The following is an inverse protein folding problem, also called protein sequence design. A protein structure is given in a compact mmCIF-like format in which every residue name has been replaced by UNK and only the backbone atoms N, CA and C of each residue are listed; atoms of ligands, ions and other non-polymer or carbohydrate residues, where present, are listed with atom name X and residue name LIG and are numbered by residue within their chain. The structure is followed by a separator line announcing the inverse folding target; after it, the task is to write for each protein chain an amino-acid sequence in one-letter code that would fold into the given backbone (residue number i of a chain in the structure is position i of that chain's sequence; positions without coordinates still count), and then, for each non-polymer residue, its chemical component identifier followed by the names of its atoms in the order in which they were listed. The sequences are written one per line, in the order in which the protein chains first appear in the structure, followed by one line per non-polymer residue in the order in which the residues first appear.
data_IF_272791192752
#
_entry.id   IF_272791192752
#
_cell.length_a   1.000
_cell.length_b   1.000
_cell.length_c   1.000
_cell.angle_alpha   90.00
_cell.angle_beta   90.00
_cell.angle_gamma   90.00
#
_symmetry.space_group_name_H-M   'P 1'
#
loop_
_entity.id
_entity.type
_entity.pdbx_description
1 polymer ?
#
# COMPACT_ATOMS: atom_id res chain seq x y z
N UNK A 1 -5.57 -47.66 10.41
CA UNK A 1 -4.25 -47.47 9.29
C UNK A 1 -4.45 -47.20 7.62
N UNK A 2 -4.31 -46.29 7.50
CA UNK A 2 -4.48 -45.54 5.91
C UNK A 2 -2.99 -45.49 5.81
N UNK A 3 -2.01 -45.95 4.84
CA UNK A 3 -0.87 -45.44 4.36
C UNK A 3 -0.67 -44.13 3.90
N UNK A 4 0.62 -43.21 4.00
CA UNK A 4 0.33 -42.16 3.18
C UNK A 4 1.44 -42.61 2.30
N UNK A 5 1.47 -42.59 1.40
CA UNK A 5 2.46 -42.71 0.16
C UNK A 5 3.35 -41.69 0.11
N UNK A 6 4.51 -41.13 0.65
CA UNK A 6 5.46 -40.05 0.35
C UNK A 6 5.52 -40.16 -1.45
N UNK A 7 5.54 -39.37 -1.93
CA UNK A 7 6.32 -39.22 -3.27
C UNK A 7 7.12 -38.40 -3.48
N UNK A 8 8.43 -39.04 -4.11
CA UNK A 8 9.93 -38.71 -3.58
C UNK A 8 10.02 -37.19 -4.39
N UNK A 9 10.19 -36.36 -4.02
CA UNK A 9 10.87 -34.94 -4.40
C UNK A 9 11.99 -35.45 -5.30
N UNK A 10 12.15 -34.87 -6.62
CA UNK A 10 13.16 -34.89 -7.67
C UNK A 10 13.75 -33.47 -7.03
N UNK A 11 15.52 -33.40 -6.71
CA UNK A 11 16.16 -32.26 -6.14
C UNK A 11 17.16 -31.85 -7.37
N UNK A 12 16.45 -31.35 -8.46
CA UNK A 12 17.41 -30.87 -9.06
C UNK A 12 18.39 -29.82 -8.69
N UNK A 13 19.49 -30.58 -8.49
CA UNK A 13 20.72 -29.51 -7.74
C UNK A 13 20.96 -28.57 -8.78
N UNK A 14 21.07 -27.44 -9.16
CA UNK A 14 21.41 -26.48 -9.76
C UNK A 14 23.11 -26.19 -9.21
N UNK A 15 23.99 -26.50 -9.57
CA UNK A 15 25.71 -26.65 -9.14
C UNK A 15 25.67 -24.96 -8.93
N UNK A 16 25.89 -24.17 -7.70
CA UNK A 16 26.41 -23.38 -7.40
C UNK A 16 27.85 -23.78 -7.37
N UNK A 17 28.78 -22.42 -7.99
CA UNK A 17 29.72 -22.45 -8.10
C UNK A 17 30.06 -20.99 -6.98
N UNK A 18 30.57 -21.62 -5.85
CA UNK A 18 31.03 -20.40 -5.37
C UNK A 18 32.26 -19.72 -5.71
N UNK A 19 32.34 -18.21 -5.89
CA UNK A 19 33.47 -17.75 -5.86
C UNK A 19 33.57 -17.28 -4.72
N UNK A 20 34.79 -17.24 -3.75
CA UNK A 20 34.89 -16.32 -2.72
C UNK A 20 35.35 -15.54 -3.57
N UNK A 21 35.02 -13.76 -3.02
CA UNK A 21 35.41 -13.16 -3.19
C UNK A 21 34.88 -11.67 -3.25
N UNK A 22 34.19 -10.50 -2.25
CA UNK A 22 33.55 -9.53 -2.65
C UNK A 22 32.28 -9.79 -2.53
N UNK A 23 31.76 -9.07 -1.02
CA UNK A 23 29.94 -8.86 -0.35
C UNK A 23 29.60 -7.74 -1.90
N UNK A 24 30.02 -7.58 -2.85
CA UNK A 24 29.06 -6.96 -3.48
C UNK A 24 27.51 -7.24 -3.68
N UNK A 25 26.66 -6.45 -3.11
CA UNK A 25 25.09 -6.80 -2.24
C UNK A 25 24.29 -6.34 -4.00
N UNK A 26 24.62 -6.41 -5.15
CA UNK A 26 23.94 -6.27 -6.03
C UNK A 26 22.64 -7.28 -6.31
N UNK A 27 21.51 -5.84 -6.57
CA UNK A 27 19.99 -6.57 -6.79
C UNK A 27 20.18 -7.64 -8.08
N UNK A 28 20.08 -8.89 -7.43
CA UNK A 28 19.50 -9.67 -8.78
C UNK A 28 17.93 -9.64 -9.59
N UNK A 29 18.41 -9.63 -10.76
CA UNK A 29 17.26 -9.88 -11.88
C UNK A 29 16.23 -11.17 -11.28
N UNK A 30 15.01 -11.03 -11.31
CA UNK A 30 14.01 -11.97 -10.48
C UNK A 30 13.80 -13.09 -11.53
N UNK A 31 14.19 -14.15 -11.50
CA UNK A 31 14.27 -15.53 -12.48
C UNK A 31 12.90 -15.79 -11.66
N UNK A 32 11.63 -16.50 -12.43
CA UNK A 32 10.64 -17.31 -12.21
C UNK A 32 11.11 -18.58 -12.15
N UNK A 33 10.41 -19.02 -10.98
CA UNK A 33 10.12 -20.39 -10.58
C UNK A 33 9.01 -21.01 -10.52
N UNK A 34 9.25 -22.03 -11.22
CA UNK A 34 7.11 -22.48 -11.15
C UNK A 34 7.09 -24.04 -10.52
N UNK A 35 6.32 -23.53 -10.06
CA UNK A 35 5.51 -25.01 -8.92
C UNK A 35 4.28 -25.36 -9.62
N UNK A 36 4.15 -26.64 -8.98
CA UNK A 36 1.85 -26.94 -9.45
C UNK A 36 1.53 -26.81 -7.99
N UNK A 37 0.94 -25.93 -8.48
CA UNK A 37 -0.66 -25.68 -7.84
C UNK A 37 -1.85 -25.13 -8.77
N UNK A 38 -2.75 -25.37 -8.25
CA UNK A 38 -3.96 -25.32 -9.41
C UNK A 38 -3.69 -23.37 -9.57
N UNK A 39 -4.08 -23.32 -10.90
CA UNK A 39 -3.62 -22.06 -11.65
C UNK A 39 -5.10 -21.51 -11.21
N UNK A 40 -5.51 -19.87 -10.42
CA UNK A 40 -6.78 -19.28 -10.20
C UNK A 40 -7.62 -19.41 -11.23
N UNK A 41 -8.26 -18.95 -11.79
CA UNK A 41 -9.77 -18.33 -12.57
C UNK A 41 -10.25 -16.97 -12.52
N UNK A 42 -10.50 -16.39 -13.25
CA UNK A 42 -11.02 -14.89 -13.34
C UNK A 42 -12.37 -15.14 -12.74
N UNK A 43 -13.56 -16.42 -12.49
CA UNK A 43 -14.23 -17.00 -11.87
C UNK A 43 -13.98 -16.56 -9.81
N UNK A 44 -12.61 -17.29 -9.67
CA UNK A 44 -12.03 -17.03 -8.43
C UNK A 44 -11.63 -15.88 -7.98
N UNK A 45 -11.07 -15.53 -8.77
CA UNK A 45 -11.20 -13.20 -8.66
C UNK A 45 -12.52 -12.91 -7.89
N UNK A 46 -13.69 -13.12 -8.24
CA UNK A 46 -14.93 -12.67 -8.14
C UNK A 46 -15.42 -13.84 -6.83
N UNK A 47 -15.38 -14.48 -6.24
CA UNK A 47 -14.98 -15.63 -5.61
C UNK A 47 -14.83 -15.01 -4.32
N UNK A 48 -13.36 -14.58 -4.05
CA UNK A 48 -12.11 -14.29 -3.52
C UNK A 48 -12.68 -12.63 -3.07
N UNK A 49 -13.17 -12.46 -3.52
CA UNK A 49 -13.19 -10.56 -3.47
C UNK A 49 -14.82 -10.22 -3.12
N UNK A 50 -15.60 -11.19 -3.30
CA UNK A 50 -16.90 -11.36 -2.88
C UNK A 50 -16.85 -12.09 -1.24
N UNK A 51 -16.16 -13.14 -1.06
CA UNK A 51 -16.21 -13.76 0.45
C UNK A 51 -15.42 -12.82 1.15
N UNK A 52 -14.64 -11.97 0.85
CA UNK A 52 -13.90 -10.89 1.77
C UNK A 52 -14.77 -9.92 1.87
N UNK A 53 -15.48 -9.26 1.51
CA UNK A 53 -16.87 -8.38 1.59
C UNK A 53 -18.03 -8.85 2.49
N UNK A 54 -18.28 -9.92 2.37
CA UNK A 54 -19.00 -11.08 3.31
C UNK A 54 -19.21 -11.19 4.17
N UNK A 55 -17.58 -11.34 4.75
CA UNK A 55 -17.75 -11.66 6.31
C UNK A 55 -16.63 -10.94 6.78
N UNK A 56 -15.97 -9.61 6.09
CA UNK A 56 -15.25 -8.77 6.71
C UNK A 56 -15.86 -7.38 6.45
N UNK A 57 -16.38 -7.01 5.74
CA UNK A 57 -17.42 -5.52 5.71
C UNK A 57 -18.66 -5.80 6.89
N UNK A 58 -18.65 -4.72 7.57
CA UNK A 58 -19.76 -4.48 8.22
C UNK A 58 -21.00 -3.78 7.50
N UNK A 59 -22.09 -4.95 6.78
CA UNK A 59 -22.89 -3.98 5.98
C UNK A 59 -23.71 -3.08 6.45
N UNK A 60 -23.56 -2.38 7.55
CA UNK A 60 -24.54 -1.50 8.12
C UNK A 60 -23.94 -0.45 8.23
N UNK A 61 -22.33 -0.11 8.39
CA UNK A 61 -21.69 0.94 8.60
C UNK A 61 -20.74 1.23 7.14
N UNK A 62 -20.64 0.09 6.55
CA UNK A 62 -19.68 0.32 5.06
C UNK A 62 -18.45 0.76 5.72
N UNK A 63 -17.45 -0.02 7.07
CA UNK A 63 -16.44 -0.42 7.44
C UNK A 63 -16.15 -1.45 7.53
N UNK A 64 -14.90 -1.90 7.43
CA UNK A 64 -14.16 -3.07 7.15
C UNK A 64 -14.14 -3.80 8.67
N UNK A 65 -14.60 -4.55 9.63
CA UNK A 65 -13.91 -5.29 10.42
C UNK A 65 -12.55 -5.40 10.98
N UNK A 66 -11.96 -5.99 11.63
CA UNK A 66 -10.45 -6.18 12.01
C UNK A 66 -10.42 -7.75 11.73
N UNK A 67 -11.54 -8.27 11.89
CA UNK A 67 -11.14 -10.19 11.97
C UNK A 67 -12.85 -10.50 11.43
N UNK A 68 -12.77 -11.90 11.57
CA UNK A 68 -14.13 -12.43 11.20
C UNK A 68 -15.10 -13.01 12.55
N UNK A 69 -14.04 -12.38 13.53
CA UNK A 69 -14.90 -12.56 14.85
C UNK A 69 -15.14 -11.54 15.47
N UNK A 70 -15.19 -10.52 14.83
CA UNK A 70 -16.03 -8.94 14.80
C UNK A 70 -17.76 -8.84 14.35
N UNK A 71 -18.27 -9.04 15.30
CA UNK A 71 -19.85 -8.78 15.27
C UNK A 71 -20.09 -7.65 14.27
N UNK A 72 -19.31 -6.07 14.64
CA UNK A 72 -19.40 -4.85 14.01
C UNK A 72 -17.91 -4.06 14.36
N UNK A 73 -18.11 -3.47 13.43
CA UNK A 73 -16.38 -2.58 13.11
C UNK A 73 -17.53 -1.14 14.03
N UNK A 74 -16.93 -1.25 15.48
CA UNK A 74 -17.27 -0.30 16.57
C UNK A 74 -16.44 1.09 16.25
N UNK A 75 -15.40 1.00 16.93
CA UNK A 75 -14.00 1.65 16.46
C UNK A 75 -12.89 0.86 16.80
N UNK A 76 -11.51 1.76 16.99
CA UNK A 76 -10.30 1.11 16.54
C UNK A 76 -10.12 -0.17 17.77
N UNK A 77 -10.30 -0.10 18.72
CA UNK A 77 -10.43 -1.42 19.52
C UNK A 77 -11.20 -2.07 19.90
N UNK A 78 -12.50 -1.67 19.23
CA UNK A 78 -13.61 -2.16 19.33
C UNK A 78 -14.24 -3.11 17.78
N UNK A 79 -13.46 -3.49 17.08
CA UNK A 79 -13.77 -4.53 15.79
C UNK A 79 -13.87 -3.86 14.38
N UNK A 80 -13.41 -2.25 14.11
CA UNK A 80 -13.24 -1.81 12.92
C UNK A 80 -11.46 -1.70 12.90
N UNK A 81 -11.53 -2.21 11.51
CA UNK A 81 -9.85 -1.90 11.21
C UNK A 81 -9.34 -1.03 11.06
N UNK A 82 -8.09 -0.99 11.48
CA UNK A 82 -6.79 0.60 11.61
C UNK A 82 -7.61 1.35 10.27
N UNK A 83 -7.43 2.74 10.56
CA UNK A 83 -8.17 3.71 9.69
C UNK A 83 -6.90 4.04 9.15
N UNK A 84 -5.64 3.55 8.48
CA UNK A 84 -5.09 3.56 7.31
C UNK A 84 -5.33 2.46 6.52
N UNK A 85 -5.69 1.17 7.17
CA UNK A 85 -6.02 0.11 6.25
C UNK A 85 -7.61 0.47 5.12
N UNK A 86 -8.20 1.46 6.11
CA UNK A 86 -9.69 1.62 5.17
C UNK A 86 -9.55 1.76 3.92
N UNK A 87 -8.80 3.12 3.14
CA UNK A 87 -8.25 3.25 2.08
C UNK A 87 -7.76 2.22 1.17
N UNK A 88 -7.48 1.47 1.46
CA UNK A 88 -6.91 0.31 0.69
C UNK A 88 -7.65 -0.89 0.74
N UNK A 89 -8.91 -0.98 0.93
CA UNK A 89 -9.52 -1.49 0.88
C UNK A 89 -10.89 -1.13 0.14
N UNK A 90 -10.72 0.54 0.28
CA UNK A 90 -11.52 0.94 -0.97
C UNK A 90 -11.00 1.17 -2.17
N UNK A 91 -9.53 1.10 -1.96
CA UNK A 91 -9.10 0.60 -3.58
C UNK A 91 -9.27 -0.21 -3.86
N UNK A 92 -9.41 -1.79 -3.52
CA UNK A 92 -10.00 -2.61 -3.87
C UNK A 92 -11.21 -2.54 -4.49
N UNK A 93 -12.16 -2.29 -4.17
CA UNK A 93 -13.78 -1.87 -4.73
C UNK A 93 -13.29 -0.92 -5.92
N UNK A 94 -12.69 0.06 -5.84
CA UNK A 94 -12.37 0.51 -6.96
C UNK A 94 -11.57 0.13 -8.05
N UNK A 95 -10.83 -1.26 -7.98
CA UNK A 95 -10.16 -1.77 -8.68
C UNK A 95 -11.37 -3.26 -8.93
N UNK A 96 -12.03 -3.47 -8.40
CA UNK A 96 -12.86 -4.50 -9.04
C UNK A 96 -14.36 -3.92 -9.38
N UNK A 97 -14.86 -2.05 -9.35
CA UNK A 97 -15.10 -1.66 -10.61
C UNK A 97 -14.51 -1.33 -12.05
N UNK A 98 -13.24 -0.94 -11.35
CA UNK A 98 -12.67 -1.44 -13.17
C UNK A 98 -12.61 -2.07 -13.91
N UNK A 99 -12.25 -3.34 -13.16
CA UNK A 99 -12.32 -4.81 -13.62
C UNK A 99 -13.49 -5.11 -13.99
N UNK A 100 -14.32 -5.18 -13.02
CA UNK A 100 -16.16 -5.09 -13.93
C UNK A 100 -16.09 -4.45 -15.58
N UNK A 101 -15.78 -3.43 -15.14
CA UNK A 101 -15.95 -2.94 -16.60
C UNK A 101 -15.44 -3.20 -17.59
N UNK A 102 -13.91 -3.58 -17.09
CA UNK A 102 -12.90 -4.18 -18.58
C UNK A 102 -13.84 -5.23 -18.83
N UNK A 103 -14.47 -6.27 -18.56
CA UNK A 103 -14.70 -7.73 -18.33
C UNK A 103 -16.11 -6.97 -18.95
N UNK A 104 -17.26 -5.93 -18.88
CA UNK A 104 -18.55 -5.89 -20.14
C UNK A 104 -19.18 -6.08 -19.46
N UNK A 105 -18.87 -6.39 -17.81
CA UNK A 105 -19.81 -7.22 -16.72
C UNK A 105 -20.84 -5.76 -15.94
N UNK A 106 -21.63 -5.65 -17.05
CA UNK A 106 -22.43 -4.02 -16.43
C UNK A 106 -23.06 -4.14 -14.81
N UNK A 107 -23.38 -5.41 -14.76
CA UNK A 107 -24.03 -5.69 -13.16
C UNK A 107 -22.98 -5.41 -12.44
N UNK A 108 -21.87 -6.22 -12.55
CA UNK A 108 -20.77 -5.83 -10.93
C UNK A 108 -20.48 -5.12 -11.45
N UNK A 109 -20.27 -4.26 -12.11
CA UNK A 109 -20.12 -2.77 -12.81
C UNK A 109 -20.45 -1.56 -12.14
N UNK A 110 -22.23 -1.57 -11.89
CA UNK A 110 -23.17 -0.94 -10.99
C UNK A 110 -22.35 -1.56 -9.70
N UNK A 111 -22.39 -2.89 -8.97
CA UNK A 111 -22.66 -3.45 -7.72
C UNK A 111 -21.46 -2.49 -7.03
N UNK A 112 -20.33 -2.55 -7.75
CA UNK A 112 -18.86 -2.28 -6.95
C UNK A 112 -18.82 -0.55 -7.33
N UNK A 113 -19.69 0.50 -8.32
CA UNK A 113 -19.77 1.44 -7.94
C UNK A 113 -20.71 1.83 -6.63
N UNK A 114 -21.45 1.05 -6.40
CA UNK A 114 -22.52 1.10 -5.21
C UNK A 114 -21.19 1.23 -4.01
N UNK A 115 -20.71 0.31 -4.15
CA UNK A 115 -20.11 -0.35 -3.32
C UNK A 115 -18.87 0.93 -2.62
N UNK A 116 -18.84 1.14 -3.46
CA UNK A 116 -17.28 3.06 -3.60
C UNK A 116 -18.14 3.77 -2.93
N UNK A 117 -19.50 4.50 -3.67
CA UNK A 117 -20.23 5.41 -2.69
C UNK A 117 -20.18 4.77 -1.17
N UNK A 118 -20.93 3.61 -0.83
CA UNK A 118 -21.37 3.23 0.35
C UNK A 118 -19.98 3.25 1.41
N UNK A 119 -19.19 2.74 1.09
CA UNK A 119 -17.58 2.74 1.58
C UNK A 119 -17.28 4.27 1.82
N UNK A 120 -16.67 4.70 1.13
CA UNK A 120 -16.90 6.64 1.62
C UNK A 120 -17.75 6.97 2.20
N UNK A 121 -19.23 6.90 1.88
CA UNK A 121 -20.04 7.19 2.62
C UNK A 121 -20.37 6.99 4.65
N UNK A 122 -20.10 5.26 4.85
CA UNK A 122 -19.12 4.88 6.19
C UNK A 122 -18.31 5.51 6.73
N UNK A 123 -16.94 5.62 5.74
CA UNK A 123 -15.79 5.64 6.44
C UNK A 123 -15.81 7.73 6.50
N UNK A 124 -16.80 8.18 6.21
CA UNK A 124 -16.80 10.05 6.33
C UNK A 124 -17.40 9.79 7.48
N UNK A 125 -18.77 9.10 7.49
CA UNK A 125 -19.81 9.12 8.50
C UNK A 125 -18.73 8.76 10.19
N UNK A 126 -17.71 7.87 10.25
CA UNK A 126 -17.40 7.31 10.90
C UNK A 126 -16.08 7.69 11.77
N UNK A 127 -15.02 8.58 10.58
CA UNK A 127 -14.04 9.75 11.01
C UNK A 127 -14.15 10.87 10.98
N UNK A 128 -15.93 11.08 11.75
CA UNK A 128 -15.80 13.01 11.97
C UNK A 128 -15.70 13.40 10.71
N UNK A 129 -16.57 13.04 9.48
CA UNK A 129 -16.68 13.59 7.83
C UNK A 129 -15.20 13.48 7.56
N UNK A 130 -14.49 13.33 7.51
CA UNK A 130 -13.07 13.90 7.42
C UNK A 130 -12.39 14.91 7.64
N UNK A 131 -13.11 15.20 9.01
CA UNK A 131 -12.40 16.48 9.94
C UNK A 131 -10.95 16.25 10.11
N UNK A 132 -9.86 16.44 9.45
CA UNK A 132 -8.48 16.11 9.92
C UNK A 132 -7.54 16.53 10.83
N UNK A 133 -8.54 17.02 11.46
CA UNK A 133 -8.21 18.13 12.88
C UNK A 133 -8.67 17.13 13.81
N UNK A 134 -9.35 16.08 13.77
CA UNK A 134 -10.07 15.44 14.70
C UNK A 134 -8.79 14.83 15.39
N UNK A 135 -9.00 14.61 16.42
CA UNK A 135 -7.79 13.82 17.33
C UNK A 135 -8.72 13.01 18.52
N UNK A 136 -9.99 12.33 18.43
CA UNK A 136 -10.29 11.43 19.72
C UNK A 136 -9.31 10.01 19.10
N UNK A 137 -9.02 9.63 20.10
CA UNK A 137 -7.82 8.20 20.02
C UNK A 137 -9.02 7.05 19.58
N UNK A 138 -10.46 7.23 19.36
CA UNK A 138 -10.76 6.10 18.73
C UNK A 138 -11.21 6.25 17.15
N UNK A 139 -11.11 7.86 16.60
CA UNK A 139 -11.68 7.43 15.45
C UNK A 139 -10.80 8.59 14.62
N UNK A 140 -9.86 9.13 15.48
CA UNK A 140 -9.08 10.74 14.82
C UNK A 140 -7.92 10.20 14.35
N UNK A 141 -6.80 11.08 13.70
CA UNK A 141 -5.79 11.60 13.03
C UNK A 141 -4.65 11.63 13.58
N UNK A 142 -3.93 10.81 14.64
CA UNK A 142 -2.83 10.88 15.31
C UNK A 142 -1.77 10.83 14.64
N UNK A 143 -1.58 10.01 13.61
CA UNK A 143 -0.67 9.73 12.55
C UNK A 143 -0.25 9.92 11.02
N UNK A 144 0.64 10.85 11.07
CA UNK A 144 0.62 11.33 9.45
C UNK A 144 0.17 10.46 8.26
N UNK A 145 1.08 9.09 8.22
CA UNK A 145 0.72 8.19 6.92
C UNK A 145 -0.77 7.69 7.12
N UNK A 146 -1.23 7.58 8.36
CA UNK A 146 -3.01 7.36 8.57
C UNK A 146 -3.86 8.02 7.67
N UNK A 147 -3.41 9.26 7.38
CA UNK A 147 -4.01 10.45 6.84
C UNK A 147 -3.29 10.65 4.74
N UNK A 148 -2.13 10.46 5.09
CA UNK A 148 -1.60 9.92 3.66
C UNK A 148 -2.11 8.77 2.91
N UNK A 149 -2.40 7.82 3.53
CA UNK A 149 -2.86 6.44 2.89
C UNK A 149 -4.07 7.21 2.14
N UNK A 150 -4.93 7.91 3.31
CA UNK A 150 -6.43 8.36 2.29
C UNK A 150 -6.23 9.49 1.48
N UNK A 151 -5.29 10.40 1.37
CA UNK A 151 -4.63 11.85 0.11
C UNK A 151 -4.69 10.65 -1.33
N UNK A 152 -3.94 9.69 -0.95
CA UNK A 152 -3.60 9.10 -1.94
C UNK A 152 -5.11 8.32 -2.94
N UNK A 153 -5.71 7.55 -1.99
CA UNK A 153 -7.16 6.78 -2.49
C UNK A 153 -7.79 8.24 -2.79
N UNK A 154 -8.29 9.01 -2.13
CA UNK A 154 -9.08 10.44 -2.52
C UNK A 154 -8.66 10.61 -4.12
N UNK A 155 -7.36 10.92 -4.32
CA UNK A 155 -6.97 11.59 -5.32
C UNK A 155 -6.86 10.56 -6.47
N UNK A 156 -7.01 9.08 -6.30
CA UNK A 156 -7.34 8.40 -7.03
C UNK A 156 -9.10 7.63 -7.54
N UNK A 157 -9.55 8.09 -6.70
CA UNK A 157 -11.29 8.59 -6.70
C UNK A 157 -11.66 9.35 -7.69
N UNK A 158 -11.11 10.72 -7.45
CA UNK A 158 -11.55 11.90 -8.21
C UNK A 158 -10.78 10.99 -9.22
N UNK A 159 -9.54 10.55 -9.48
CA UNK A 159 -9.31 10.41 -11.40
C UNK A 159 -10.12 9.25 -11.80
N UNK A 160 -10.99 8.27 -10.87
CA UNK A 160 -11.74 7.25 -11.21
C UNK A 160 -12.82 8.08 -11.52
N UNK A 161 -13.54 9.06 -10.97
CA UNK A 161 -14.90 9.01 -10.78
C UNK A 161 -15.12 10.25 -11.12
N UNK A 162 -14.44 11.63 -11.31
CA UNK A 162 -14.50 13.18 -11.58
C UNK A 162 -14.98 13.61 -9.93
N UNK A 163 -15.01 13.10 -8.81
CA UNK A 163 -16.01 14.08 -8.20
C UNK A 163 -15.33 14.78 -7.22
N UNK A 164 -15.80 16.03 -7.72
CA UNK A 164 -14.55 17.22 -6.63
C UNK A 164 -14.47 16.94 -5.75
N UNK A 165 -15.60 16.71 -4.71
CA UNK A 165 -14.93 16.70 -3.48
C UNK A 165 -14.01 15.57 -2.94
N UNK A 166 -13.73 14.56 -3.47
CA UNK A 166 -12.58 13.51 -3.83
C UNK A 166 -11.24 14.47 -3.96
N UNK A 167 -11.29 15.19 -4.67
CA UNK A 167 -10.04 15.92 -4.62
C UNK A 167 -9.50 16.93 -4.00
N UNK A 168 -11.14 17.94 -3.74
CA UNK A 168 -10.58 18.70 -1.84
C UNK A 168 -10.26 18.26 -0.83
N UNK A 169 -10.95 16.95 -0.90
CA UNK A 169 -10.56 16.17 0.85
C UNK A 169 -8.91 15.61 0.30
N UNK A 170 -8.71 15.06 -0.56
CA UNK A 170 -7.24 15.35 -1.12
C UNK A 170 -5.90 15.95 -0.83
N UNK A 171 -6.52 17.13 -1.56
CA UNK A 171 -5.84 18.63 -1.48
C UNK A 171 -6.00 19.18 0.11
N UNK A 172 -6.73 18.97 1.07
CA UNK A 172 -6.81 19.52 2.49
C UNK A 172 -6.12 18.48 3.21
N UNK A 173 -6.38 16.94 2.81
CA UNK A 173 -5.85 15.88 3.42
C UNK A 173 -3.87 16.06 3.59
N UNK A 174 -3.51 16.68 2.49
CA UNK A 174 -2.33 16.89 2.00
C UNK A 174 -1.42 17.94 2.67
N UNK A 175 -2.38 18.82 2.70
CA UNK A 175 -1.78 20.35 3.17
C UNK A 175 -2.00 20.10 4.72
N UNK A 176 -2.89 19.32 5.54
CA UNK A 176 -2.82 19.05 6.81
C UNK A 176 -1.55 18.42 7.17
N UNK A 177 -1.33 17.01 6.51
CA UNK A 177 -0.14 16.42 6.95
C UNK A 177 0.98 17.20 6.50
N UNK A 178 1.29 18.16 5.58
CA UNK A 178 2.39 18.64 5.11
C UNK A 178 2.67 20.18 6.16
N UNK A 179 1.26 20.80 6.30
CA UNK A 179 1.50 21.91 7.58
C UNK A 179 1.56 22.29 8.71
N UNK A 180 0.18 21.17 9.16
CA UNK A 180 0.03 20.91 10.73
C UNK A 180 -1.05 21.36 10.32
N UNK A 181 -1.58 21.39 11.77
CA UNK A 181 -2.72 22.63 12.42
C UNK A 181 -2.56 23.66 13.41
N UNK A 182 -3.16 24.57 13.77
CA UNK A 182 -3.00 25.73 14.44
C UNK A 182 -4.22 24.73 15.92
N UNK A 183 -5.31 24.60 14.91
CA UNK A 183 -6.57 23.75 15.93
C UNK A 183 -6.09 22.25 16.61
N UNK A 184 -5.02 22.01 16.41
CA UNK A 184 -4.37 20.49 16.89
C UNK A 184 -3.18 20.81 17.46
N UNK A 185 -2.65 21.95 17.18
CA UNK A 185 -1.34 22.32 18.14
C UNK A 185 0.35 21.42 17.43
N UNK A 186 -0.37 21.19 16.08
CA UNK A 186 1.41 20.35 15.20
C UNK A 186 1.94 21.71 14.08
N UNK A 187 2.82 20.93 13.75
CA UNK A 187 3.52 21.85 12.60
C UNK A 187 3.16 21.08 11.68
N UNK A 188 3.02 20.05 10.93
CA UNK A 188 3.00 19.14 10.18
C UNK A 188 4.18 18.47 10.27
N UNK A 189 3.94 17.28 9.34
CA UNK A 189 5.44 16.42 8.89
C UNK A 189 6.64 16.30 8.63
N UNK A 190 6.14 17.45 7.37
CA UNK A 190 7.04 18.45 6.58
C UNK A 190 8.23 18.59 7.70
N UNK A 191 9.22 18.10 7.56
CA UNK A 191 10.83 18.51 8.17
C UNK A 191 11.48 19.39 7.61
N UNK A 192 11.15 20.90 7.39
CA UNK A 192 12.02 21.83 6.67
C UNK A 192 13.24 22.00 6.72
N UNK A 193 14.37 22.10 6.27
CA UNK A 193 15.29 22.09 6.30
C UNK A 193 16.33 23.34 6.36
N UNK A 194 15.41 24.22 6.34
CA UNK A 194 15.86 25.60 6.40
C UNK A 194 15.64 26.21 8.33
N UNK A 195 14.35 25.05 8.49
CA UNK A 195 14.39 25.41 10.09
C UNK A 195 15.24 24.18 10.84
N UNK A 196 16.39 23.98 10.43
CA UNK A 196 17.37 22.52 10.67
C UNK A 196 16.47 21.50 11.29
N UNK A 197 15.20 20.88 10.50
CA UNK A 197 14.72 19.60 10.70
C UNK A 197 15.23 18.48 9.29
N UNK A 198 16.35 18.86 8.86
CA UNK A 198 16.77 18.10 7.83
C UNK A 198 16.31 17.11 6.62
N UNK A 199 15.08 17.95 6.34
CA UNK A 199 14.02 17.08 5.00
C UNK A 199 13.67 15.97 5.96
N UNK A 200 12.90 15.32 4.48
CA UNK A 200 12.14 14.53 4.65
C UNK A 200 10.41 14.29 6.08
N UNK A 201 9.92 13.45 5.97
CA UNK A 201 8.66 13.88 6.72
C UNK A 201 8.89 13.04 7.83
N UNK A 202 8.09 13.73 8.91
CA UNK A 202 7.94 12.92 10.42
C UNK A 202 6.54 12.02 10.31
N UNK A 203 6.81 10.92 11.03
CA UNK A 203 5.73 9.85 11.30
C UNK A 203 5.12 10.06 12.04
N UNK A 204 4.87 11.07 13.57
CA UNK A 204 3.99 11.41 13.89
C UNK A 204 3.35 12.92 13.90
N UNK A 205 2.34 13.41 14.79
CA UNK A 205 2.50 14.90 14.93
C UNK A 205 3.42 15.30 15.71
N UNK A 206 3.80 16.50 15.17
CA UNK A 206 4.83 17.47 15.54
C UNK A 206 4.22 18.50 16.45
N UNK A 207 5.38 18.66 17.83
CA UNK A 207 4.51 19.97 18.55
C UNK A 207 5.29 21.25 18.14
N UNK A 208 4.15 22.41 17.62
CA UNK A 208 4.14 23.72 16.77
C UNK A 208 5.24 24.32 17.66
N UNK A 209 5.54 24.35 18.99
CA UNK A 209 6.71 25.02 19.91
C UNK A 209 8.16 24.29 19.91
N UNK A 210 8.11 23.16 19.19
CA UNK A 210 9.30 22.54 19.73
C UNK A 210 9.64 21.25 19.05
N UNK A 211 9.64 21.42 17.54
CA UNK A 211 10.07 20.02 17.19
C UNK A 211 11.34 19.47 17.26
N UNK A 212 11.30 18.11 17.51
CA UNK A 212 12.60 17.79 17.99
C UNK A 212 13.34 16.72 17.17
N UNK A 213 14.40 16.73 16.05
CA UNK A 213 13.98 15.34 15.06
C UNK A 213 14.77 14.04 15.67
N UNK A 214 15.70 14.41 16.87
CA UNK A 214 17.00 13.36 17.66
C UNK A 214 15.38 12.79 18.70
N UNK A 215 14.50 13.03 18.83
CA UNK A 215 13.80 12.35 20.10
C UNK A 215 13.56 10.84 19.10
N UNK A 216 13.12 9.84 20.36
CA UNK A 216 12.77 8.58 18.97
C UNK A 216 11.67 8.38 18.93
N UNK A 217 10.66 8.92 19.32
CA UNK A 217 8.94 9.42 18.61
C UNK A 217 8.79 10.13 17.45
N UNK A 218 9.86 11.23 16.96
CA UNK A 218 9.85 11.83 15.82
C UNK A 218 11.42 11.22 14.36
N UNK A 219 10.78 9.42 14.57
CA UNK A 219 11.10 8.87 13.50
C UNK A 219 10.24 9.50 11.99
N UNK A 220 11.44 9.49 11.13
CA UNK A 220 11.21 10.19 9.44
C UNK A 220 11.00 8.59 8.88
N UNK A 221 9.72 7.77 8.82
CA UNK A 221 9.80 6.73 8.14
C UNK A 221 9.18 6.58 6.85
N UNK A 222 9.91 5.06 6.59
CA UNK A 222 9.22 4.88 5.02
C UNK A 222 8.00 4.83 4.29
N UNK A 223 6.57 5.01 5.72
CA UNK A 223 5.61 4.59 5.51
C UNK A 223 5.04 6.29 5.10
N UNK A 224 5.65 6.54 5.65
CA UNK A 224 5.10 8.34 5.82
C UNK A 224 5.70 9.09 4.35
N UNK A 225 7.09 8.93 4.42
CA UNK A 225 7.76 9.65 3.19
C UNK A 225 7.71 9.24 1.46
N UNK A 226 7.62 7.99 1.45
CA UNK A 226 6.78 7.42 0.05
C UNK A 226 5.62 7.62 -0.29
N UNK A 227 4.35 7.38 0.17
CA UNK A 227 3.56 7.64 0.27
C UNK A 227 2.94 9.15 0.20
N UNK A 228 4.15 10.61 0.95
CA UNK A 228 3.94 11.17 0.55
C UNK A 228 4.64 11.67 -1.05
N UNK A 229 5.32 11.19 -1.45
CA UNK A 229 5.63 11.22 -3.07
C UNK A 229 4.60 10.91 -3.67
N UNK A 230 3.97 9.65 -3.59
CA UNK A 230 2.74 9.62 -4.43
C UNK A 230 1.70 9.84 -4.06
N UNK A 231 1.33 10.41 -3.19
CA UNK A 231 0.08 11.49 -3.21
C UNK A 231 0.51 12.68 -3.66
N UNK A 232 1.71 13.00 -3.90
CA UNK A 232 2.02 14.63 -4.48
C UNK A 232 1.59 14.23 -5.76
N UNK A 233 2.40 13.28 -6.34
CA UNK A 233 2.34 12.99 -8.10
C UNK A 233 0.82 12.57 -8.53
N UNK A 234 0.17 12.12 -7.51
CA UNK A 234 -1.38 11.80 -8.02
C UNK A 234 -2.33 12.84 -7.95
N UNK A 235 -2.20 14.10 -7.09
CA UNK A 235 -2.54 15.16 -7.43
C UNK A 235 -1.65 16.08 -8.45
N UNK A 236 -0.66 15.90 -8.42
CA UNK A 236 0.05 16.83 -9.70
C UNK A 236 -0.15 16.14 -11.46
N UNK A 237 -1.02 14.26 -11.10
CA UNK A 237 -1.79 14.28 -12.48
C UNK A 237 -3.23 14.67 -12.94
N UNK A 238 -3.93 15.02 -11.53
CA UNK A 238 -5.39 15.51 -11.21
C UNK A 238 -5.57 16.89 -10.67
N UNK A 239 -4.65 17.79 -10.28
CA UNK A 239 -5.51 19.25 -10.10
C UNK A 239 -5.43 19.86 -11.57
N UNK A 240 -6.07 21.04 -11.70
CA UNK A 240 -6.79 21.74 -13.09
C UNK A 240 -5.54 22.23 -13.39
N UNK A 241 -4.66 22.08 -14.33
CA UNK A 241 -3.88 22.99 -15.31
C UNK A 241 -3.84 24.42 -15.41
N UNK A 242 -2.79 25.21 -15.23
CA UNK A 242 -2.99 26.57 -15.17
C UNK A 242 -3.53 27.09 -13.57
N UNK A 243 -3.90 26.61 -12.52
CA UNK A 243 -3.97 26.70 -11.22
C UNK A 243 -2.84 27.65 -11.03
N UNK A 244 -3.25 28.99 -10.49
CA UNK A 244 -2.38 29.67 -9.43
C UNK A 244 -2.20 29.42 -8.00
N UNK A 245 -0.86 29.98 -7.63
CA UNK A 245 -0.21 29.12 -6.23
C UNK A 245 -1.37 29.42 -5.31
N UNK A 246 -1.52 27.97 -3.98
CA UNK A 246 -2.55 28.86 -3.22
C UNK A 246 -2.62 30.41 -2.51
N UNK A 247 -4.00 30.28 -1.98
CA UNK A 247 -3.60 31.81 -1.67
C UNK A 247 -3.92 31.91 0.12
N UNK A 248 -3.92 33.01 1.06
CA UNK A 248 -3.66 32.75 2.39
C UNK A 248 -5.35 32.33 2.47
N UNK A 249 -6.44 32.00 1.90
CA UNK A 249 -7.58 31.29 2.67
C UNK A 249 -7.84 30.06 1.85
N UNK A 250 -6.72 29.08 1.32
CA UNK A 250 -7.09 27.96 0.73
C UNK A 250 -5.33 27.89 0.86
N UNK A 251 -4.87 27.34 1.87
CA UNK A 251 -3.18 26.91 1.51
C UNK A 251 -2.69 25.58 1.42
N UNK A 252 -4.05 24.96 1.66
CA UNK A 252 -3.91 23.08 0.88
C UNK A 252 -3.95 23.41 -0.60
N UNK A 253 -4.48 24.65 -1.63
CA UNK A 253 -4.39 24.30 -2.72
C UNK A 253 -3.29 25.14 -3.46
N UNK A 254 -2.58 23.83 -4.33
CA UNK A 254 -1.07 23.97 -4.72
C UNK A 254 -1.10 23.88 -6.02
N UNK A 255 -0.10 24.27 -7.27
CA UNK A 255 -0.21 23.88 -8.54
C UNK A 255 0.40 22.64 -8.53
N UNK A 256 0.06 22.56 -9.71
CA UNK A 256 1.10 21.52 -10.54
C UNK A 256 2.18 21.15 -10.68
N UNK A 257 3.21 21.94 -10.49
CA UNK A 257 4.29 22.46 -10.23
C UNK A 257 5.16 22.02 -9.11
N UNK A 258 4.26 22.95 -8.23
CA UNK A 258 4.37 22.60 -6.54
C UNK A 258 4.22 21.44 -6.33
N UNK A 259 2.88 21.02 -6.39
CA UNK A 259 2.89 19.34 -6.14
C UNK A 259 4.53 18.32 -6.54
N UNK A 260 4.61 18.50 -8.03
CA UNK A 260 5.64 17.99 -8.15
C UNK A 260 7.13 18.40 -7.91
N UNK A 261 7.16 19.29 -7.49
CA UNK A 261 8.61 19.61 -6.65
C UNK A 261 8.39 19.49 -5.38
N UNK A 262 7.23 19.40 -4.53
CA UNK A 262 7.09 18.54 -3.57
C UNK A 262 7.72 16.72 -3.35
N UNK A 263 7.01 16.32 -4.17
CA UNK A 263 7.18 14.82 -4.68
C UNK A 263 8.89 14.38 -5.10
N UNK A 264 9.72 15.18 -5.72
CA UNK A 264 10.86 15.51 -6.20
C UNK A 264 12.09 15.47 -4.57
N UNK A 265 11.78 16.38 -3.55
CA UNK A 265 12.15 16.72 -2.81
C UNK A 265 12.09 15.73 -1.51
N UNK A 266 11.25 15.30 -0.92
CA UNK A 266 10.97 14.15 -0.80
C UNK A 266 11.87 12.88 -1.27
N UNK A 267 11.28 12.63 -2.52
CA UNK A 267 11.82 11.54 -2.99
C UNK A 267 13.51 11.42 -2.83
N UNK A 268 13.97 12.87 -3.26
CA UNK A 268 15.39 12.89 -3.18
C UNK A 268 16.05 12.17 -1.76
N UNK A 269 15.15 12.67 -0.61
CA UNK A 269 15.54 12.82 0.54
C UNK A 269 15.31 11.30 0.95
N UNK A 270 14.14 10.90 0.65
CA UNK A 270 14.11 9.39 1.25
C UNK A 270 14.87 8.67 0.32
N UNK A 271 15.19 8.50 -0.77
CA UNK A 271 16.20 7.80 -1.21
C UNK A 271 17.91 8.13 -0.82
N UNK A 272 18.33 9.25 -0.39
CA UNK A 272 19.57 9.49 0.56
C UNK A 272 19.67 8.87 1.64
N UNK A 273 18.39 8.60 2.59
CA UNK A 273 18.57 8.40 3.85
C UNK A 273 17.86 6.66 3.93
N UNK A 274 16.56 6.41 3.46
CA UNK A 274 15.80 5.19 3.98
C UNK A 274 16.26 4.09 2.87
N UNK A 275 17.30 4.26 1.16
CA UNK A 275 16.89 3.05 0.54
C UNK A 275 18.87 3.08 0.27
N UNK A 276 19.06 1.43 0.43
CA UNK A 276 20.26 1.18 -0.32
C UNK A 276 20.28 0.79 -1.79
N UNK A 277 20.53 2.11 -2.43
CA UNK A 277 20.92 1.72 -3.82
C UNK A 277 21.28 0.99 -4.42
N UNK A 278 22.47 0.45 -3.82
CA UNK A 278 23.07 -1.15 -4.75
C UNK A 278 22.00 -2.36 -4.65
N UNK A 279 21.00 -2.07 -3.83
CA UNK A 279 20.33 -3.75 -3.67
C UNK A 279 18.32 -2.95 -4.03
N UNK A 280 17.78 -1.72 -3.35
CA UNK A 280 17.05 -2.01 -3.70
C UNK A 280 16.15 -2.11 -1.87
N UNK A 281 16.74 -2.21 -1.39
CA UNK A 281 16.38 -2.05 0.27
C UNK A 281 15.87 -0.97 0.46
N UNK A 282 15.06 -0.88 1.05
CA UNK A 282 14.11 0.35 1.79
C UNK A 282 14.18 -0.27 3.15
N UNK A 283 15.03 0.90 3.74
CA UNK A 283 14.99 0.72 5.28
C UNK A 283 13.18 1.61 6.19
N UNK A 284 12.96 0.44 7.43
CA UNK A 284 12.31 1.48 7.84
C UNK A 284 11.57 2.39 8.53
N UNK A 285 12.83 2.96 8.84
CA UNK A 285 12.21 4.37 9.84
C UNK A 285 14.25 4.96 9.80
N UNK A 286 14.59 6.05 9.62
CA UNK A 286 15.68 6.76 10.47
C UNK A 286 15.53 7.72 11.91
N UNK A 287 15.79 8.10 12.66
CA UNK A 287 15.75 8.76 13.60
C UNK A 287 16.62 9.89 14.18
N UNK A 288 16.41 10.88 13.86
CA UNK A 288 17.34 11.68 13.87
C UNK A 288 19.03 11.79 13.12
N UNK A 289 20.47 11.73 13.58
CA UNK A 289 21.29 11.40 12.92
C UNK A 289 21.55 10.31 13.01
N UNK A 290 20.42 9.14 13.59
CA UNK A 290 21.13 8.00 13.93
C UNK A 290 21.27 7.43 12.20
N UNK A 291 21.68 5.78 12.21
CA UNK A 291 21.29 4.97 11.14
C UNK A 291 20.12 4.39 10.98
N UNK A 292 19.54 4.07 9.26
CA UNK A 292 19.18 3.44 9.05
C UNK A 292 18.48 2.56 10.01
N UNK A 293 17.11 1.73 9.97
CA UNK A 293 16.44 1.27 10.31
C UNK A 293 16.32 -0.08 9.33
N UNK A 294 17.10 -1.16 8.79
CA UNK A 294 17.51 -2.08 8.12
C UNK A 294 16.11 -3.49 8.64
N UNK A 295 14.81 -3.03 7.82
CA UNK A 295 13.90 -4.06 8.69
C UNK A 295 13.11 -3.90 7.33
N UNK A 296 13.04 -5.16 6.28
CA UNK A 296 12.30 -5.37 5.21
C UNK A 296 10.88 -5.54 5.93
N UNK A 297 10.07 -4.73 4.59
CA UNK A 297 8.48 -4.42 4.86
C UNK A 297 8.19 -4.32 3.46
N UNK A 298 7.40 -5.34 3.18
CA UNK A 298 6.63 -5.54 1.61
C UNK A 298 6.09 -4.26 1.23
N UNK A 299 5.38 -3.30 2.22
CA UNK A 299 4.92 -2.08 1.88
C UNK A 299 5.65 -0.82 1.66
N UNK A 300 6.70 -0.67 2.19
CA UNK A 300 8.10 0.32 2.54
C UNK A 300 8.37 -0.43 0.65
N UNK A 301 8.95 -1.23 0.20
CA UNK A 301 9.23 -1.29 -0.80
C UNK A 301 8.02 -1.53 -1.86
N UNK A 302 6.81 -1.72 -1.48
CA UNK A 302 5.61 -1.14 -2.71
C UNK A 302 5.76 0.30 -2.60
N UNK A 303 5.75 1.46 -1.66
CA UNK A 303 5.45 2.45 -1.90
C UNK A 303 6.52 3.26 -2.67
N UNK A 304 7.40 2.83 -2.43
CA UNK A 304 8.81 2.86 -3.31
C UNK A 304 9.20 2.80 -4.60
N UNK A 305 8.42 1.93 -4.94
CA UNK A 305 7.90 1.39 -6.52
C UNK A 305 6.83 2.23 -7.17
N UNK A 306 5.50 2.49 -6.20
CA UNK A 306 4.81 3.49 -6.69
C UNK A 306 5.76 4.88 -6.98
N UNK A 307 6.13 5.30 -5.88
CA UNK A 307 6.88 6.67 -5.69
C UNK A 307 7.83 7.15 -6.98
N UNK A 308 8.35 5.90 -7.35
CA UNK A 308 9.65 5.62 -8.68
C UNK A 308 8.72 5.58 -10.10
N UNK A 309 7.46 4.79 -9.82
CA UNK A 309 6.89 4.89 -11.13
C UNK A 309 5.99 6.12 -11.74
N UNK A 310 5.82 6.61 -10.56
CA UNK A 310 4.69 8.00 -11.22
C UNK A 310 5.37 9.24 -11.06
N UNK A 311 7.00 9.06 -10.74
CA UNK A 311 8.46 9.93 -11.03
C UNK A 311 8.61 9.33 -12.60
N UNK A 312 8.78 8.56 -12.91
CA UNK A 312 9.36 8.37 -14.08
C UNK A 312 7.63 8.87 -15.60
N UNK A 313 6.69 8.38 -14.59
CA UNK A 313 5.62 8.79 -15.91
C UNK A 313 5.62 10.47 -15.74
N UNK A 314 6.01 11.05 -14.62
CA UNK A 314 6.39 12.45 -14.82
C UNK A 314 6.84 13.35 -15.41
N UNK A 315 8.03 12.28 -15.78
CA UNK A 315 9.45 13.32 -15.57
C UNK A 315 10.03 12.91 -16.86
N UNK A 316 9.70 11.36 -17.54
CA UNK A 316 10.84 10.37 -18.40
C UNK A 316 11.95 10.25 -17.77
N UNK A 317 12.37 10.50 -16.35
CA UNK A 317 13.64 9.90 -15.69
C UNK A 317 13.99 8.56 -15.78
N UNK A 318 14.80 7.91 -16.49
CA UNK A 318 14.80 6.60 -16.89
C UNK A 318 15.26 6.17 -15.43
N UNK A 319 16.04 6.54 -14.59
CA UNK A 319 16.71 6.77 -12.99
C UNK A 319 15.66 6.51 -12.41
N UNK A 320 14.13 6.85 -12.19
CA UNK A 320 13.16 6.28 -11.62
C UNK A 320 12.58 5.15 -11.80
N UNK A 321 12.35 4.53 -12.81
CA UNK A 321 11.90 3.58 -13.77
C UNK A 321 13.18 2.10 -13.14
N UNK A 322 14.42 2.72 -13.47
CA UNK A 322 15.55 1.43 -12.49
C UNK A 322 15.48 1.32 -10.86
N UNK A 323 15.22 2.46 -11.09
CA UNK A 323 14.78 2.25 -8.97
C UNK A 323 13.27 1.61 -8.75
N UNK A 324 12.27 1.55 -9.46
CA UNK A 324 11.15 0.96 -8.97
C UNK A 324 11.49 -0.76 -9.58
N UNK A 325 12.88 -0.82 -10.07
CA UNK A 325 12.65 -2.27 -10.89
C UNK A 325 13.64 -2.97 -9.72
N UNK A 326 14.95 -2.47 -9.26
CA UNK A 326 15.78 -2.63 -8.21
C UNK A 326 14.81 -2.99 -6.74
N UNK A 327 13.81 -2.03 -6.55
CA UNK A 327 13.11 -2.58 -5.26
C UNK A 327 12.17 -3.67 -5.45
N UNK A 328 11.68 -3.67 -6.95
CA UNK A 328 11.13 -4.93 -7.22
C UNK A 328 11.74 -6.14 -7.19
N UNK A 329 12.59 -6.08 -7.56
CA UNK A 329 13.72 -7.40 -7.62
C UNK A 329 14.17 -7.57 -6.27
N UNK A 330 15.02 -6.69 -4.97
CA UNK A 330 14.95 -6.82 -4.05
C UNK A 330 13.60 -7.64 -3.19
N UNK A 331 12.23 -6.98 -3.68
CA UNK A 331 11.18 -7.89 -2.46
C UNK A 331 10.89 -9.43 -3.80
N UNK A 332 11.30 -9.67 -4.36
CA UNK A 332 11.06 -11.08 -5.45
C UNK A 332 12.17 -11.69 -4.96
N UNK A 333 13.48 -11.52 -5.14
CA UNK A 333 14.84 -11.97 -5.01
C UNK A 333 15.43 -12.36 -3.26
N UNK A 334 15.04 -11.42 -2.49
CA UNK A 334 15.88 -11.18 -1.31
C UNK A 334 14.63 -10.98 0.17
N UNK A 335 13.62 -10.48 -0.07
CA UNK A 335 12.43 -10.59 1.20
C UNK A 335 11.74 -11.95 1.11
N UNK A 336 11.06 -12.27 -0.19
CA UNK A 336 10.24 -13.48 -0.40
C UNK A 336 11.00 -14.74 0.34
N UNK A 337 10.07 -15.34 0.89
CA UNK A 337 10.23 -16.20 1.55
C UNK A 337 10.18 -17.70 0.42
N UNK A 338 9.98 -18.98 1.59
CA UNK A 338 9.26 -20.40 1.64
C UNK A 338 8.91 -20.31 0.00
N UNK A 339 9.43 -21.27 -1.01
CA UNK A 339 8.93 -21.13 -2.36
C UNK A 339 8.58 -20.02 -3.11
N UNK A 340 9.12 -19.15 -3.10
CA UNK A 340 9.19 -17.43 -3.62
C UNK A 340 7.93 -16.55 -3.41
N UNK A 341 7.34 -16.69 -2.48
CA UNK A 341 6.08 -15.91 -1.87
C UNK A 341 6.37 -14.96 -0.62
N UNK A 342 5.46 -13.99 -0.84
CA UNK A 342 5.67 -12.92 -0.32
C UNK A 342 5.66 -13.35 1.32
N UNK A 343 6.37 -12.76 2.29
CA UNK A 343 6.19 -13.37 3.84
C UNK A 343 5.01 -12.84 4.37
N UNK A 344 5.18 -13.59 5.25
CA UNK A 344 3.77 -13.73 6.01
C UNK A 344 4.55 -12.36 7.60
N UNK A 345 4.20 -11.46 7.24
CA UNK A 345 4.58 -10.53 8.13
C UNK A 345 3.65 -10.30 9.56
N UNK A 346 4.59 -10.76 10.91
CA UNK A 346 3.80 -10.83 11.89
C UNK A 346 3.33 -9.80 12.65
N UNK A 347 2.37 -9.35 12.78
CA UNK A 347 1.46 -8.30 13.82
C UNK A 347 0.21 -8.37 13.20
N UNK A 348 -0.57 -7.53 13.88
CA UNK A 348 -2.07 -7.36 13.78
C UNK A 348 -2.09 -7.17 12.32
N UNK A 349 -1.76 -5.63 11.98
CA UNK A 349 -1.99 -4.27 10.85
C UNK A 349 -1.03 -5.01 9.59
N UNK A 350 0.20 -5.89 9.88
CA UNK A 350 1.18 -6.12 8.92
C UNK A 350 0.55 -6.85 7.82
N UNK A 351 -0.47 -8.01 8.01
CA UNK A 351 -1.50 -8.77 7.16
C UNK A 351 -1.74 -7.66 6.04
N UNK A 352 -1.59 -6.62 6.04
CA UNK A 352 -2.73 -5.57 4.82
C UNK A 352 -1.11 -5.29 3.74
N UNK A 353 0.18 -5.65 3.58
CA UNK A 353 1.02 -5.71 3.11
C UNK A 353 1.23 -5.92 1.73
N UNK A 354 0.53 -7.26 1.47
CA UNK A 354 0.53 -7.31 0.28
C UNK A 354 -0.33 -6.48 -0.78
N UNK A 355 -1.78 -6.12 0.30
CA UNK A 355 -2.43 -5.96 -0.77
C UNK A 355 -2.39 -4.54 -1.46
N UNK A 356 -1.38 -3.51 -0.40
CA UNK A 356 -0.21 -2.10 -0.76
C UNK A 356 0.11 -2.44 -1.62
N UNK A 357 1.40 -3.93 -1.68
CA UNK A 357 1.91 -4.41 -2.66
C UNK A 357 1.17 -4.42 -4.22
N UNK A 358 0.52 -4.73 -4.02
CA UNK A 358 -0.44 -5.53 -5.16
C UNK A 358 -0.60 -3.87 -6.11
N UNK A 359 -1.06 -2.94 -5.65
CA UNK A 359 -1.48 -1.62 -5.94
C UNK A 359 -0.01 -1.37 -6.96
N UNK A 360 0.77 -1.30 -6.39
CA UNK A 360 2.14 -0.98 -7.37
C UNK A 360 3.33 -1.52 -7.96
N UNK A 361 3.26 -3.07 -7.68
CA UNK A 361 3.45 -3.39 -8.42
C UNK A 361 2.51 -3.67 -9.90
N UNK A 362 1.26 -3.75 -9.71
CA UNK A 362 0.56 -3.44 -11.00
C UNK A 362 0.67 -2.50 -11.68
N UNK A 363 1.47 -1.18 -10.97
CA UNK A 363 1.76 0.20 -11.63
C UNK A 363 3.26 -0.15 -12.47
N UNK A 364 3.64 -0.74 -11.98
CA UNK A 364 5.24 -1.22 -12.83
C UNK A 364 5.11 -2.22 -13.62
N UNK A 365 4.06 -3.38 -13.92
CA UNK A 365 3.55 -4.05 -14.83
C UNK A 365 3.15 -3.57 -15.65
N UNK A 366 1.81 -2.97 -15.50
CA UNK A 366 1.40 -2.42 -16.66
C UNK A 366 1.58 -1.02 -17.18
N UNK A 367 1.79 -0.16 -16.26
CA UNK A 367 1.93 1.09 -16.83
C UNK A 367 3.28 1.18 -17.43
N UNK A 368 4.48 0.20 -17.07
CA UNK A 368 6.05 0.77 -17.40
C UNK A 368 6.21 -0.98 -18.76
N UNK A 369 5.31 -1.56 -18.57
CA UNK A 369 5.66 -2.83 -19.49
C UNK A 369 6.56 -3.78 -18.51
N UNK A 370 6.83 -3.79 -17.45
CA UNK A 370 7.67 -4.98 -16.54
C UNK A 370 7.02 -5.84 -16.13
N UNK A 371 6.60 -6.71 -17.41
CA UNK A 371 5.86 -8.17 -17.25
C UNK A 371 6.37 -8.90 -16.80
N UNK A 372 7.73 -8.67 -16.65
CA UNK A 372 8.66 -10.28 -16.03
C UNK A 372 7.98 -10.29 -14.38
N UNK A 373 7.41 -9.35 -13.83
CA UNK A 373 6.79 -9.69 -12.29
C UNK A 373 5.74 -10.58 -12.62
N UNK A 374 4.83 -10.95 -13.92
CA UNK A 374 3.28 -11.66 -13.52
C UNK A 374 3.91 -12.92 -13.19
N UNK A 375 4.55 -13.87 -13.34
CA UNK A 375 4.95 -15.08 -12.70
C UNK A 375 5.02 -15.26 -11.28
N UNK A 376 5.83 -14.21 -10.25
CA UNK A 376 5.74 -14.03 -9.57
C UNK A 376 4.54 -14.10 -8.67
N UNK A 377 3.52 -12.56 -8.99
CA UNK A 377 2.42 -12.35 -8.74
C UNK A 377 1.39 -13.43 -8.22
N UNK A 378 1.50 -13.81 -10.13
CA UNK A 378 0.80 -15.22 -9.77
C UNK A 378 1.06 -16.15 -8.74
N UNK A 379 1.99 -16.80 -9.04
CA UNK A 379 2.55 -17.52 -7.78
C UNK A 379 1.84 -17.51 -6.69
N UNK A 380 2.03 -16.03 -6.02
CA UNK A 380 1.26 -15.65 -4.91
C UNK A 380 0.07 -16.03 -4.91
N UNK A 381 -0.84 -15.66 -5.25
CA UNK A 381 -1.95 -15.89 -5.78
C UNK A 381 -2.58 -17.24 -5.76
N UNK A 382 -1.83 -18.12 -6.99
CA UNK A 382 -1.65 -19.31 -6.96
C UNK A 382 -2.38 -20.30 -5.33
N UNK A 383 -0.57 -19.99 -4.95
CA UNK A 383 -0.69 -20.63 -3.30
C UNK A 383 -1.62 -20.17 -2.29
N UNK A 384 -2.23 -19.22 -2.23
CA UNK A 384 -2.98 -18.42 -1.37
C UNK A 384 -4.21 -18.62 -1.31
N UNK A 385 -4.72 -18.42 -2.59
CA UNK A 385 -5.92 -19.14 -3.33
C UNK A 385 -6.22 -20.59 -3.01
N UNK A 386 -5.01 -21.40 -3.14
CA UNK A 386 -5.05 -23.03 -3.04
C UNK A 386 -5.30 -23.44 -1.55
N UNK A 387 -4.83 -22.57 -0.49
CA UNK A 387 -4.88 -22.75 0.92
C UNK A 387 -5.54 -21.66 1.74
N UNK A 388 -6.53 -21.51 0.57
CA UNK A 388 -7.66 -20.54 1.48
C UNK A 388 -8.85 -21.60 2.39
N UNK A 389 -9.23 -20.86 3.21
CA UNK A 389 -10.58 -21.48 3.69
C UNK A 389 -11.65 -21.90 2.45
N UNK A 390 -11.52 -23.22 2.45
CA UNK A 390 -12.01 -23.21 1.25
C UNK A 390 -14.01 -23.58 1.38
N UNK A 391 -14.43 -23.13 2.83
CA UNK A 391 -15.68 -23.30 3.01
C UNK A 391 -15.94 -21.80 3.23
N UNK A 392 -15.27 -20.84 3.40
CA UNK A 392 -15.79 -19.06 3.38
C UNK A 392 -15.08 -18.39 2.18
N UNK A 393 -14.21 -19.41 1.23
CA UNK A 393 -13.33 -18.36 0.52
C UNK A 393 -12.44 -17.95 1.03
N UNK A 394 -11.99 -17.65 1.94
CA UNK A 394 -11.35 -16.42 2.71
C UNK A 394 -9.95 -17.10 2.56
N UNK A 395 -9.15 -16.33 2.07
CA UNK A 395 -7.74 -16.34 2.18
C UNK A 395 -6.89 -15.67 3.63
N UNK A 396 -5.40 -16.62 4.05
CA UNK A 396 -5.02 -16.00 5.01
C UNK A 396 -3.64 -15.33 4.44
N UNK A 397 -2.48 -15.06 5.28
CA UNK A 397 -1.75 -14.32 4.92
C UNK A 397 -0.51 -15.19 4.52
N UNK A 398 -0.31 -16.34 5.33
CA UNK A 398 1.03 -17.77 5.05
C UNK A 398 0.37 -18.44 3.97
N UNK A 399 1.00 -17.75 2.36
CA UNK A 399 0.41 -18.00 1.43
C UNK A 399 0.16 -20.09 1.03
N UNK A 400 1.59 -20.58 1.34
CA UNK A 400 1.99 -21.86 1.52
C UNK A 400 1.36 -23.07 2.54
N UNK A 401 0.63 -22.28 3.45
CA UNK A 401 0.24 -22.71 4.62
C UNK A 401 -1.77 -23.05 4.71
N UNK A 402 -2.37 -24.19 4.43
CA UNK A 402 -3.60 -24.06 4.74
C UNK A 402 -4.22 -23.54 5.75
N UNK A 403 -5.70 -22.83 5.41
CA UNK A 403 -6.48 -22.00 6.70
C UNK A 403 -7.51 -22.99 7.13
N UNK A 404 -7.06 -22.75 8.45
CA UNK A 404 -8.10 -23.56 9.20
C UNK A 404 -9.63 -23.29 8.77
N UNK A 405 -10.15 -24.23 8.37
CA UNK A 405 -11.76 -23.92 8.36
C UNK A 405 -12.63 -23.61 9.21
N UNK A 406 -12.91 -22.33 9.03
CA UNK A 406 -13.88 -21.71 10.27
C UNK A 406 -12.90 -20.68 11.28
N UNK A 407 -11.48 -21.07 10.96
CA UNK A 407 -10.83 -20.17 11.86
C UNK A 407 -10.93 -18.33 12.29
N UNK A 408 -10.98 -18.02 13.00
CA UNK A 408 -10.69 -16.46 12.70
C UNK A 408 -9.73 -15.87 11.67
N UNK A 409 -9.81 -15.02 11.09
CA UNK A 409 -8.98 -14.58 9.99
C UNK A 409 -9.42 -13.00 9.97
N UNK A 410 -8.29 -12.17 10.34
CA UNK A 410 -8.18 -11.05 10.26
C UNK A 410 -8.46 -10.27 9.06
N UNK A 411 -8.65 -8.98 8.44
CA UNK A 411 -8.98 -8.27 7.37
C UNK A 411 -7.72 -8.25 6.48
N UNK A 412 -6.80 -7.26 7.50
CA UNK A 412 -5.33 -7.36 7.01
C UNK A 412 -4.90 -8.59 6.08
N UNK A 413 -4.66 -9.83 7.01
CA UNK A 413 -4.62 -11.17 5.97
C UNK A 413 -5.27 -11.36 4.78
N UNK A 414 -6.32 -11.20 4.85
CA UNK A 414 -7.27 -11.63 4.12
C UNK A 414 -7.09 -11.06 3.15
N UNK A 415 -6.65 -9.47 2.55
CA UNK A 415 -6.97 -8.87 1.70
C UNK A 415 -5.71 -8.83 0.91
N UNK A 416 -4.74 -9.48 0.77
CA UNK A 416 -3.42 -9.51 -0.28
C UNK A 416 -3.65 -10.24 -1.23
N UNK A 417 -4.67 -11.75 -1.43
CA UNK A 417 -5.22 -11.43 -2.73
C UNK A 417 -5.91 -11.89 -3.45
N UNK A 418 -6.94 -11.35 -2.79
CA UNK A 418 -8.30 -10.77 -3.81
C UNK A 418 -7.69 -9.59 -3.83
N UNK A 419 -6.79 -8.42 -3.52
CA UNK A 419 -6.54 -7.61 -4.04
C UNK A 419 -5.52 -7.90 -5.01
N UNK A 420 -4.73 -8.63 -5.24
CA UNK A 420 -3.98 -9.05 -6.71
C UNK A 420 -4.38 -9.80 -7.43
N UNK A 421 -5.44 -10.44 -7.03
CA UNK A 421 -6.34 -11.05 -8.00
C UNK A 421 -7.23 -10.12 -8.45
N UNK A 422 -7.36 -8.87 -8.39
CA UNK A 422 -8.19 -7.88 -8.85
C UNK A 422 -7.52 -7.10 -10.25
N UNK A 423 -6.29 -6.78 -9.64
CA UNK A 423 -5.24 -6.42 -10.62
C UNK A 423 -4.59 -7.08 -11.39
N UNK A 424 -4.37 -8.33 -11.49
CA UNK A 424 -3.58 -9.47 -12.09
C UNK A 424 -5.24 -10.46 -13.08
N UNK A 425 -5.10 -10.25 -14.25
CA UNK A 425 -6.37 -11.14 -14.75
C UNK A 425 -5.45 -12.65 -14.72
N UNK A 426 -5.81 -13.82 -14.45
CA UNK A 426 -5.56 -15.11 -14.94
C UNK A 426 -5.55 -15.56 -16.07
N UNK A 427 -5.89 -14.60 -17.34
CA UNK A 427 -5.93 -14.69 -18.68
C UNK A 427 -4.62 -14.05 -19.18
N UNK A 428 -3.90 -12.67 -18.54
CA UNK A 428 -3.15 -11.91 -19.23
C UNK A 428 -2.00 -12.02 -18.40
#
# INVERSE_FOLDING_TARGET
MKQYIFSALCLVSGAFCLSSGNDDKEARAYTPVYEIVPEYTNADTWKAYEAFNEHLLDQNKFIYKSSTADKAAVDRWNGAAAIWCQPTYWDMAMNAYKRAKAEGDTQKEQKFKQLCDDLLAGNKAHYANFDFDDNNENTGWFIYDDIMWWTVTLARAYELFGVEEYLSLSEESFGRVWYGSEKVGDTGSYADPEKGLGGGMFWQWQPIKNPNPNEADHGKMACINFPTVVAALTLYNNVPTGRTESTDSHPSYQTKEQYLAKGKEIYAWAVENLVDVTTGQVADSRHGNGNPAWKDHVYNQASYIGASVLLYKATGEKQYLDNAVMAADYTMNTISGTFDLLPFETGAEQGIYTAVFAQYIAMLVYDCDQTQYIPFVKRNINYGWANRDQTRNLCGGEYHKAQIEGATIDSYSASGIPALMLLFPADK
#
